data_IF_694868077960
#
_entry.id   IF_694868077960
#
_cell.length_a   1.000
_cell.length_b   1.000
_cell.length_c   1.000
_cell.angle_alpha   90.00
_cell.angle_beta   90.00
_cell.angle_gamma   90.00
#
_symmetry.space_group_name_H-M   'P 1'
#
loop_
_entity.id
_entity.type
_entity.pdbx_description
1 polymer ?
#
# COMPACT_ATOMS: atom_id res chain seq x y z
N UNK A 1 7.31 2.15 8.28
CA UNK A 1 6.76 2.82 6.94
C UNK A 1 7.39 2.21 6.05
N UNK A 2 6.67 1.43 4.99
CA UNK A 2 6.74 0.37 4.15
C UNK A 2 6.33 0.85 2.59
N UNK A 3 7.52 0.23 1.94
CA UNK A 3 7.10 0.34 0.20
C UNK A 3 6.26 -1.06 -0.12
N UNK A 4 5.02 -0.78 -0.59
CA UNK A 4 4.17 -1.56 -0.67
C UNK A 4 4.67 -2.92 -1.84
N UNK A 5 4.85 -4.22 -1.79
CA UNK A 5 5.06 -5.11 -2.69
C UNK A 5 4.36 -5.24 -3.43
N UNK A 6 4.42 -4.97 -4.70
CA UNK A 6 3.80 -4.67 -5.59
C UNK A 6 3.58 -5.47 -6.76
N UNK A 7 5.20 -5.97 -7.43
CA UNK A 7 5.22 -7.34 -8.27
C UNK A 7 6.70 -8.30 -7.53
N UNK A 8 6.52 -9.27 -7.88
CA UNK A 8 7.34 -10.03 -8.58
C UNK A 8 8.06 -11.09 -9.95
N UNK A 9 8.93 -11.90 -9.68
CA UNK A 9 9.20 -12.87 -10.78
C UNK A 9 9.94 -13.55 -10.26
N UNK A 10 9.52 -14.97 -10.99
CA UNK A 10 10.60 -16.13 -10.73
C UNK A 10 11.48 -16.86 -11.62
N UNK A 11 12.60 -17.45 -11.90
CA UNK A 11 12.46 -18.27 -12.68
C UNK A 11 12.78 -19.73 -11.81
N UNK A 12 12.21 -20.91 -12.18
CA UNK A 12 11.87 -22.49 -11.78
C UNK A 12 12.76 -23.24 -12.72
N UNK A 13 13.84 -24.02 -12.29
CA UNK A 13 14.32 -25.24 -13.32
C UNK A 13 13.81 -26.41 -13.29
N UNK A 14 14.10 -26.88 -14.70
CA UNK A 14 13.48 -27.93 -15.36
C UNK A 14 12.88 -28.87 -14.52
N UNK A 15 11.64 -29.19 -14.48
CA UNK A 15 11.24 -30.34 -13.85
C UNK A 15 9.97 -29.39 -12.19
N UNK A 16 9.58 -28.69 -12.67
CA UNK A 16 9.07 -26.96 -11.96
C UNK A 16 7.66 -27.23 -12.77
N UNK A 17 7.19 -27.28 -13.99
CA UNK A 17 5.71 -27.37 -14.37
C UNK A 17 4.55 -28.18 -13.65
N UNK A 18 3.96 -27.41 -13.78
CA UNK A 18 2.19 -27.36 -13.29
C UNK A 18 2.90 -27.36 -11.66
N UNK A 19 3.88 -27.34 -10.94
CA UNK A 19 3.92 -26.84 -9.94
C UNK A 19 3.18 -25.39 -9.40
N UNK A 20 2.72 -25.13 -7.92
CA UNK A 20 2.41 -23.52 -7.65
C UNK A 20 3.67 -22.76 -7.00
N UNK A 21 3.52 -21.58 -7.45
CA UNK A 21 4.32 -20.71 -6.07
C UNK A 21 3.53 -19.69 -5.93
N UNK A 22 3.28 -19.60 -4.27
CA UNK A 22 2.86 -18.41 -3.44
C UNK A 22 3.90 -17.81 -2.59
N UNK A 23 3.95 -16.44 -3.14
CA UNK A 23 4.96 -15.36 -2.92
C UNK A 23 4.63 -15.05 -1.17
N UNK A 24 5.62 -14.73 -0.56
CA UNK A 24 5.05 -14.37 0.96
C UNK A 24 6.15 -12.70 1.19
N UNK A 25 5.27 -11.89 2.43
CA UNK A 25 6.23 -11.39 2.49
C UNK A 25 6.61 -11.73 4.37
N UNK A 26 7.90 -11.43 4.73
CA UNK A 26 8.10 -11.85 6.17
C UNK A 26 8.85 -10.35 6.97
N UNK A 27 8.66 -10.57 7.93
CA UNK A 27 9.26 -9.61 9.03
C UNK A 27 10.54 -10.40 9.63
N UNK A 28 11.74 -10.02 9.87
CA UNK A 28 12.30 -10.49 10.97
C UNK A 28 12.28 -10.20 12.43
N UNK A 29 12.09 -10.94 13.04
CA UNK A 29 12.45 -10.86 14.72
C UNK A 29 13.65 -10.90 15.03
N UNK A 30 14.55 -11.44 14.62
CA UNK A 30 16.41 -11.69 14.70
C UNK A 30 16.46 -13.41 14.63
N UNK A 31 17.82 -13.39 14.05
CA UNK A 31 18.27 -14.82 14.10
C UNK A 31 17.77 -15.93 12.57
N UNK A 32 16.91 -16.27 13.59
CA UNK A 32 16.36 -17.43 12.15
C UNK A 32 14.42 -17.06 12.38
N UNK A 33 14.12 -16.10 13.66
CA UNK A 33 12.35 -16.41 13.59
C UNK A 33 12.36 -15.11 12.82
N UNK A 34 11.30 -15.25 12.35
CA UNK A 34 9.82 -14.83 11.51
C UNK A 34 8.51 -14.63 11.79
N UNK A 35 8.35 -13.45 11.29
CA UNK A 35 6.83 -13.09 11.20
C UNK A 35 6.12 -13.00 10.08
N UNK A 36 5.04 -13.90 9.84
CA UNK A 36 4.24 -13.66 8.33
C UNK A 36 3.47 -12.49 8.44
N UNK A 37 3.85 -11.90 7.56
CA UNK A 37 3.04 -10.46 7.34
C UNK A 37 1.77 -10.33 5.79
N UNK A 38 2.60 -10.80 4.84
CA UNK A 38 1.41 -11.51 3.82
C UNK A 38 1.76 -12.40 3.16
N UNK A 39 0.41 -12.76 2.51
CA UNK A 39 0.62 -14.00 1.33
C UNK A 39 0.31 -13.40 0.37
N UNK A 40 0.67 -13.37 -0.93
CA UNK A 40 0.30 -12.95 -2.15
C UNK A 40 -0.07 -13.98 -3.15
N UNK A 41 -0.59 -13.60 -4.05
CA UNK A 41 -1.73 -14.78 -4.96
C UNK A 41 -0.41 -16.17 -5.48
N UNK A 42 -1.50 -17.49 -5.73
CA UNK A 42 -0.49 -17.92 -6.25
C UNK A 42 -0.69 -18.59 -7.09
N UNK A 43 0.70 -18.48 -8.15
CA UNK A 43 0.77 -19.08 -9.72
C UNK A 43 1.09 -20.65 -9.74
N UNK A 44 0.76 -20.44 -10.80
CA UNK A 44 1.04 -21.83 -11.69
C UNK A 44 2.34 -21.78 -12.12
N UNK A 45 3.20 -22.61 -12.49
CA UNK A 45 4.52 -22.92 -13.26
C UNK A 45 3.97 -23.63 -14.95
N UNK A 46 4.06 -22.31 -15.51
CA UNK A 46 4.08 -22.74 -17.62
C UNK A 46 5.00 -23.57 -17.52
N UNK A 47 4.78 -24.46 -18.83
CA UNK A 47 5.78 -25.01 -19.65
C UNK A 47 7.10 -23.90 -19.57
N UNK A 48 8.38 -24.59 -19.59
CA UNK A 48 9.36 -23.84 -19.48
C UNK A 48 10.08 -23.08 -18.23
N UNK A 49 9.08 -23.21 -17.02
CA UNK A 49 9.65 -22.58 -15.82
C UNK A 49 9.84 -21.45 -15.75
N UNK A 50 9.79 -20.64 -16.57
CA UNK A 50 9.54 -18.68 -16.73
C UNK A 50 9.16 -18.25 -16.63
N UNK A 51 8.88 -17.40 -15.51
CA UNK A 51 8.13 -15.89 -15.32
C UNK A 51 9.27 -14.79 -14.88
N UNK A 52 10.41 -15.06 -15.56
CA UNK A 52 11.58 -14.49 -14.91
C UNK A 52 12.77 -14.07 -15.98
N UNK A 53 12.26 -14.33 -17.47
CA UNK A 53 12.69 -13.20 -18.28
C UNK A 53 12.43 -12.16 -18.34
N UNK A 54 13.17 -10.72 -18.85
CA UNK A 54 13.46 -9.31 -19.26
C UNK A 54 11.22 -8.69 -19.64
N UNK A 55 11.80 -9.83 -20.93
CA UNK A 55 10.33 -9.65 -21.80
C UNK A 55 9.27 -10.46 -21.39
N UNK A 56 9.36 -11.30 -20.79
CA UNK A 56 7.71 -11.50 -19.22
C UNK A 56 7.70 -10.39 -18.75
N UNK A 57 5.95 -10.07 -18.36
CA UNK A 57 5.84 -9.27 -17.49
C UNK A 57 5.82 -9.61 -16.02
N UNK A 58 5.86 -8.90 -14.93
CA UNK A 58 5.97 -9.13 -13.43
C UNK A 58 4.89 -10.01 -13.07
N UNK A 59 4.67 -10.49 -12.32
CA UNK A 59 3.56 -10.74 -11.84
C UNK A 59 3.21 -10.17 -10.48
N UNK A 60 1.94 -9.68 -10.53
CA UNK A 60 1.32 -8.84 -8.98
C UNK A 60 1.39 -9.70 -8.17
N UNK A 61 2.01 -9.23 -6.89
CA UNK A 61 1.76 -9.88 -5.93
C UNK A 61 0.23 -9.94 -5.04
N UNK A 62 -0.48 -9.41 -5.18
CA UNK A 62 -2.39 -9.51 -5.11
C UNK A 62 -2.31 -9.99 -3.65
N UNK A 63 -2.60 -9.11 -2.83
CA UNK A 63 -2.62 -10.11 -1.58
C UNK A 63 -3.84 -10.28 -1.41
N UNK A 64 -3.63 -11.76 -1.14
CA UNK A 64 -4.61 -12.92 -0.77
C UNK A 64 -5.02 -12.97 0.83
N UNK A 65 -4.04 -12.39 1.59
CA UNK A 65 -4.01 -11.89 3.70
C UNK A 65 -3.00 -11.33 3.77
N UNK A 66 -3.08 -10.08 4.62
CA UNK A 66 -2.35 -9.25 5.48
C UNK A 66 -1.78 -7.99 5.09
N UNK A 67 -0.48 -7.67 5.08
CA UNK A 67 -0.46 -6.34 4.63
C UNK A 67 1.03 -6.71 4.14
N UNK A 68 1.05 -6.40 2.82
CA UNK A 68 2.80 -6.29 1.33
C UNK A 68 3.38 -4.92 1.78
N UNK A 69 3.21 -4.41 2.92
CA UNK A 69 4.16 -3.16 3.27
C UNK A 69 5.56 -3.28 4.04
N UNK A 70 6.31 -3.22 3.19
CA UNK A 70 7.87 -3.19 3.72
C UNK A 70 8.08 -1.99 4.79
N UNK A 71 7.39 -2.53 5.93
CA UNK A 71 7.35 -1.21 6.84
C UNK A 71 9.08 -0.94 7.50
N UNK A 72 10.07 -1.74 7.41
CA UNK A 72 11.18 -1.31 7.58
C UNK A 72 12.31 -2.46 7.01
N UNK A 73 13.29 -2.09 7.55
CA UNK A 73 14.31 -3.13 7.18
C UNK A 73 14.80 -4.37 7.30
N UNK A 74 14.12 -5.44 8.30
CA UNK A 74 13.60 -6.59 8.79
C UNK A 74 13.06 -7.51 7.63
N UNK A 75 11.96 -6.83 6.84
CA UNK A 75 11.24 -7.14 5.97
C UNK A 75 11.59 -8.13 4.73
N UNK A 76 11.39 -9.30 4.84
CA UNK A 76 11.82 -10.12 3.72
C UNK A 76 10.92 -10.37 2.59
N UNK A 77 11.21 -10.42 1.49
CA UNK A 77 10.40 -11.48 0.56
C UNK A 77 10.69 -12.93 0.56
N UNK A 78 9.75 -13.70 0.41
CA UNK A 78 9.54 -15.10 0.73
C UNK A 78 8.58 -15.92 -0.21
N UNK A 79 8.79 -17.27 -0.52
CA UNK A 79 7.56 -17.66 -1.05
C UNK A 79 7.33 -19.31 -0.68
N UNK A 80 6.56 -20.12 -1.26
CA UNK A 80 5.96 -21.25 -1.08
C UNK A 80 6.08 -22.12 -2.55
N UNK A 81 6.76 -23.02 -2.65
CA UNK A 81 6.58 -23.99 -3.77
C UNK A 81 5.43 -25.20 -3.15
N UNK A 82 4.44 -24.92 -3.81
CA UNK A 82 3.22 -25.43 -3.03
C UNK A 82 1.76 -25.04 -3.37
N UNK A 83 0.64 -25.38 -3.94
CA UNK A 83 -0.36 -24.50 -3.69
C UNK A 83 -0.50 -24.09 -2.00
N UNK A 84 -1.69 -23.51 -1.72
CA UNK A 84 -2.21 -23.43 -0.42
C UNK A 84 -2.83 -24.67 0.18
N UNK A 85 -2.55 -26.28 -0.64
CA UNK A 85 -3.74 -27.34 -0.68
C UNK A 85 -2.86 -28.60 -0.58
N UNK A 86 -1.74 -28.56 -1.11
CA UNK A 86 -0.36 -29.86 -1.77
C UNK A 86 0.89 -29.40 -1.29
N UNK A 87 2.19 -30.16 -0.66
CA UNK A 87 3.22 -30.11 -1.19
C UNK A 87 4.06 -29.28 -1.11
N UNK A 88 4.55 -28.57 0.48
CA UNK A 88 5.39 -27.73 0.77
C UNK A 88 7.08 -27.92 0.17
N UNK A 89 7.73 -26.73 -0.56
CA UNK A 89 9.48 -26.65 -0.89
C UNK A 89 9.46 -25.56 -0.55
N UNK A 90 10.14 -24.74 0.61
CA UNK A 90 11.25 -23.49 0.44
C UNK A 90 9.95 -22.28 0.64
N UNK A 91 10.40 -21.77 1.92
CA UNK A 91 9.96 -19.95 2.11
C UNK A 91 11.89 -19.79 1.94
N UNK A 92 11.99 -18.59 1.22
CA UNK A 92 13.30 -18.08 1.16
C UNK A 92 13.50 -17.25 1.12
N UNK A 93 14.27 -15.93 2.12
CA UNK A 93 14.72 -14.66 2.24
C UNK A 93 15.06 -14.30 0.73
N UNK A 94 14.54 -13.16 0.09
CA UNK A 94 15.78 -12.15 -0.59
C UNK A 94 15.85 -11.07 0.18
N UNK A 95 17.42 -10.86 -0.03
CA UNK A 95 18.03 -9.02 0.49
C UNK A 95 18.29 -8.37 -0.57
N UNK A 96 18.77 -7.06 -0.49
CA UNK A 96 18.28 -6.22 -1.71
C UNK A 96 19.68 -5.84 -2.31
N UNK A 97 19.83 -6.72 -3.04
CA UNK A 97 21.06 -6.90 -4.11
C UNK A 97 21.88 -7.93 -4.21
N UNK A 98 22.18 -8.48 -5.73
CA UNK A 98 23.39 -9.58 -5.67
C UNK A 98 23.08 -10.88 -5.90
N UNK A 99 24.07 -11.65 -6.51
CA UNK A 99 23.53 -13.09 -6.84
C UNK A 99 23.66 -14.12 -5.11
N UNK A 100 23.07 -14.17 -4.09
CA UNK A 100 23.20 -14.45 -3.21
C UNK A 100 22.96 -16.09 -3.55
N UNK A 101 23.50 -16.73 -1.93
CA UNK A 101 23.55 -18.46 -2.13
C UNK A 101 21.99 -18.58 -1.30
N UNK A 102 21.18 -19.13 -1.67
CA UNK A 102 19.86 -19.67 -1.70
C UNK A 102 20.01 -20.93 -0.17
N UNK A 103 18.82 -20.31 0.47
CA UNK A 103 19.09 -21.98 1.49
C UNK A 103 17.18 -22.32 1.82
N UNK A 104 17.05 -23.09 2.25
CA UNK A 104 15.56 -23.71 2.34
C UNK A 104 15.14 -22.80 3.74
N UNK A 105 14.00 -22.09 3.83
CA UNK A 105 13.28 -22.17 4.86
C UNK A 105 12.35 -23.31 5.60
N UNK A 106 12.71 -24.32 7.08
CA UNK A 106 11.78 -25.12 7.20
C UNK A 106 11.60 -25.30 8.70
N UNK A 107 10.44 -24.90 9.37
CA UNK A 107 10.25 -24.26 10.31
C UNK A 107 10.01 -25.53 11.09
N UNK A 108 10.82 -25.79 12.51
CA UNK A 108 10.70 -26.83 13.36
C UNK A 108 9.04 -26.85 13.76
N UNK A 109 8.80 -28.22 13.69
CA UNK A 109 6.84 -28.56 13.76
C UNK A 109 6.39 -28.54 12.59
N UNK A 110 6.49 -27.76 11.92
CA UNK A 110 6.04 -27.23 10.95
C UNK A 110 6.13 -28.54 9.65
N UNK A 111 5.50 -29.36 9.79
CA UNK A 111 5.41 -30.49 8.87
C UNK A 111 5.28 -29.66 7.48
N UNK A 112 5.93 -29.88 6.19
CA UNK A 112 6.07 -29.44 4.94
C UNK A 112 4.78 -29.91 4.09
N UNK A 113 3.46 -30.08 4.95
CA UNK A 113 2.03 -30.25 4.72
C UNK A 113 1.32 -29.09 4.92
N UNK A 114 1.73 -27.88 5.81
CA UNK A 114 0.81 -27.09 6.44
C UNK A 114 1.00 -26.13 5.38
N UNK A 115 -0.56 -25.76 5.47
CA UNK A 115 -1.60 -24.94 4.20
C UNK A 115 -0.80 -23.20 5.22
N UNK A 116 -1.02 -22.04 4.47
CA UNK A 116 -0.81 -20.71 4.57
C UNK A 116 -1.77 -19.97 4.28
N UNK A 117 -2.61 -19.71 5.12
CA UNK A 117 -4.17 -19.16 5.28
C UNK A 117 -3.90 -17.72 6.17
N UNK A 118 -4.93 -16.87 6.29
CA UNK A 118 -5.61 -15.67 7.06
C UNK A 118 -4.71 -16.08 8.54
N UNK A 119 -5.57 -16.63 8.93
CA UNK A 119 -5.01 -17.07 10.55
C UNK A 119 -3.79 -17.25 10.86
N UNK A 120 -2.74 -17.11 9.64
CA UNK A 120 -1.19 -17.75 9.87
C UNK A 120 -0.50 -16.21 9.67
N UNK A 121 -1.12 -15.04 9.52
CA UNK A 121 -1.03 -13.47 9.61
C UNK A 121 -0.38 -13.18 10.61
N UNK A 122 0.50 -12.70 11.25
CA UNK A 122 0.93 -12.43 13.14
C UNK A 122 1.63 -13.65 13.12
N UNK A 123 1.74 -14.81 13.10
CA UNK A 123 2.54 -16.08 13.36
C UNK A 123 4.18 -15.80 13.45
N UNK A 124 4.39 -16.34 14.52
CA UNK A 124 6.06 -16.39 14.28
C UNK A 124 6.10 -17.91 13.77
N UNK A 125 7.32 -17.70 12.69
CA UNK A 125 8.05 -18.56 12.45
C UNK A 125 9.35 -18.89 12.37
N UNK A 126 10.16 -20.31 13.18
CA UNK A 126 11.84 -20.37 13.11
C UNK A 126 11.38 -20.91 11.89
N UNK A 127 13.44 -20.78 11.48
CA UNK A 127 13.53 -21.21 9.93
C UNK A 127 14.65 -22.03 10.24
N UNK A 128 14.63 -23.21 9.89
CA UNK A 128 16.15 -24.16 9.84
C UNK A 128 16.92 -24.30 8.50
N UNK A 129 17.78 -23.91 8.29
CA UNK A 129 18.69 -23.97 6.70
C UNK A 129 19.09 -25.59 6.23
N UNK A 130 17.85 -25.74 5.11
CA UNK A 130 18.31 -26.84 4.45
C UNK A 130 19.19 -26.95 3.28
N UNK A 131 19.54 -28.10 2.51
CA UNK A 131 19.21 -28.07 0.92
C UNK A 131 18.29 -28.16 0.16
N UNK A 132 18.04 -26.86 -1.04
CA UNK A 132 17.40 -27.16 -1.98
C UNK A 132 17.91 -28.73 -2.61
N UNK A 133 16.61 -28.98 -3.51
CA UNK A 133 16.78 -29.78 -4.16
C UNK A 133 16.33 -29.65 -5.73
N UNK A 134 16.35 -27.94 -5.81
CA UNK A 134 15.71 -27.37 -7.22
C UNK A 134 16.39 -26.23 -6.68
N UNK A 135 16.95 -25.33 -8.08
CA UNK A 135 17.00 -23.86 -8.23
C UNK A 135 16.01 -23.28 -8.43
N UNK A 136 16.04 -21.95 -7.70
CA UNK A 136 15.01 -20.64 -8.12
C UNK A 136 15.64 -19.55 -8.56
N UNK A 137 15.09 -18.54 -9.03
CA UNK A 137 15.59 -17.25 -9.08
C UNK A 137 14.73 -16.50 -8.34
N UNK A 138 14.40 -15.71 -7.84
CA UNK A 138 13.50 -14.90 -7.69
C UNK A 138 13.85 -13.00 -7.77
N UNK A 139 12.68 -11.79 -8.18
CA UNK A 139 12.86 -10.70 -8.12
C UNK A 139 11.68 -9.91 -7.20
N UNK A 140 11.67 -8.90 -6.71
CA UNK A 140 10.55 -8.48 -6.13
C UNK A 140 10.95 -7.08 -6.03
N UNK A 141 9.66 -6.51 -6.52
CA UNK A 141 9.47 -4.38 -6.78
C UNK A 141 8.31 -4.23 -5.79
N UNK A 142 8.72 -3.29 -4.94
CA UNK A 142 7.80 -2.32 -4.03
C UNK A 142 8.07 -1.55 -4.92
N UNK A 143 6.47 -0.61 -4.40
CA UNK A 143 6.47 0.90 -5.21
C UNK A 143 6.95 1.93 -4.15
N UNK A 144 7.58 2.83 -4.79
CA UNK A 144 7.88 3.85 -4.68
C UNK A 144 6.44 4.88 -4.17
N UNK A 145 5.99 4.82 -2.47
CA UNK A 145 5.11 5.54 -2.11
C UNK A 145 5.91 7.34 -1.55
N UNK A 146 6.98 7.80 -2.21
CA UNK A 146 7.81 8.89 -1.98
C UNK A 146 7.48 9.31 -3.37
N UNK A 147 7.44 11.13 -3.21
CA UNK A 147 8.17 11.61 -4.35
C UNK A 147 8.97 12.82 -3.64
N UNK A 148 10.28 12.52 -4.67
CA UNK A 148 11.27 14.20 -4.22
C UNK A 148 10.16 14.83 -4.71
N UNK A 149 10.92 16.32 -4.85
CA UNK A 149 10.39 17.81 -5.62
C UNK A 149 11.03 18.10 -6.74
N UNK A 150 11.39 16.74 -7.57
CA UNK A 150 11.61 17.09 -8.94
C UNK A 150 10.47 17.50 -10.23
N UNK A 151 9.59 17.36 -9.48
CA UNK A 151 8.03 17.98 -10.50
C UNK A 151 7.53 19.31 -9.97
N UNK A 152 8.38 20.09 -9.10
CA UNK A 152 8.29 21.62 -8.86
C UNK A 152 8.86 22.19 -9.23
N UNK A 153 8.62 23.82 -9.34
CA UNK A 153 9.80 24.77 -10.16
C UNK A 153 8.89 26.30 -9.83
N UNK A 154 9.79 27.44 -9.32
CA UNK A 154 9.51 28.75 -8.92
C UNK A 154 9.59 29.12 -7.52
N UNK A 155 9.79 30.18 -7.41
CA UNK A 155 9.97 31.13 -5.94
C UNK A 155 8.28 32.03 -6.46
N UNK A 156 7.57 31.49 -5.32
CA UNK A 156 7.24 30.69 -4.50
C UNK A 156 7.44 29.06 -4.94
N UNK A 157 7.86 28.29 -4.58
CA UNK A 157 8.21 26.79 -4.88
C UNK A 157 6.56 26.35 -5.35
N UNK A 158 6.04 25.49 -6.32
CA UNK A 158 4.96 24.87 -6.43
C UNK A 158 5.05 23.43 -7.91
N UNK A 159 3.98 23.00 -7.86
CA UNK A 159 3.88 21.72 -8.78
C UNK A 159 3.17 20.93 -8.52
N UNK A 160 2.50 20.16 -9.41
CA UNK A 160 1.81 18.80 -9.32
C UNK A 160 2.43 17.43 -9.93
N UNK A 161 1.94 16.48 -8.78
CA UNK A 161 2.47 14.86 -9.31
C UNK A 161 1.42 14.16 -8.94
N UNK A 162 1.63 12.67 -9.06
CA UNK A 162 0.55 11.83 -8.94
C UNK A 162 1.79 10.91 -8.15
N UNK A 163 0.74 10.70 -6.90
CA UNK A 163 1.36 9.20 -5.96
C UNK A 163 1.26 8.55 -5.34
N UNK A 164 1.05 7.35 -5.21
CA UNK A 164 0.03 6.32 -5.03
C UNK A 164 -1.17 6.15 -5.59
N UNK A 165 -1.65 6.89 -7.06
CA UNK A 165 -2.55 7.22 -7.08
C UNK A 165 -3.72 8.78 -7.14
N UNK A 166 -3.01 9.67 -5.78
CA UNK A 166 -3.70 10.63 -5.30
C UNK A 166 -2.66 11.49 -6.33
N UNK A 167 -3.64 12.54 -6.62
CA UNK A 167 -2.67 13.93 -7.61
C UNK A 167 -2.80 14.61 -5.86
N UNK A 168 -1.50 14.86 -6.48
CA UNK A 168 -1.02 15.96 -4.84
C UNK A 168 -0.55 17.60 -5.82
N UNK A 169 -0.69 18.39 -5.03
CA UNK A 169 -0.43 19.71 -5.42
C UNK A 169 0.20 20.32 -4.38
N UNK A 170 1.39 21.11 -4.70
CA UNK A 170 1.95 21.27 -3.75
C UNK A 170 1.86 23.04 -4.48
N UNK A 171 2.05 24.04 -2.84
CA UNK A 171 1.82 25.05 -3.01
C UNK A 171 2.35 25.77 -1.61
N UNK A 172 3.08 27.26 -1.95
CA UNK A 172 3.75 27.81 -0.74
C UNK A 172 4.06 29.29 -0.60
N UNK A 173 4.66 29.73 0.48
CA UNK A 173 4.95 31.18 0.25
C UNK A 173 6.43 31.01 0.83
N UNK A 174 7.49 32.23 0.09
CA UNK A 174 8.93 32.69 1.09
C UNK A 174 9.71 30.99 1.06
N UNK A 175 10.01 30.29 -0.48
CA UNK A 175 10.61 29.03 -0.44
C UNK A 175 11.06 29.28 -2.08
N UNK A 176 11.88 28.34 -2.38
CA UNK A 176 12.59 28.52 -3.65
C UNK A 176 12.73 26.75 -4.06
N UNK A 177 13.04 26.48 -4.97
CA UNK A 177 13.76 25.08 -5.27
C UNK A 177 15.08 25.07 -5.28
N UNK A 178 15.54 23.92 -4.32
CA UNK A 178 16.71 23.36 -3.79
C UNK A 178 17.39 22.74 -4.71
N UNK A 179 18.41 22.58 -5.65
CA UNK A 179 18.77 21.88 -6.59
C UNK A 179 18.34 21.26 -7.54
N UNK A 180 17.78 19.67 -7.83
CA UNK A 180 16.88 19.36 -8.55
C UNK A 180 16.10 18.40 -7.98
N UNK A 181 15.67 18.08 -6.59
CA UNK A 181 14.74 16.99 -5.65
C UNK A 181 14.43 17.95 -4.60
N UNK A 182 14.73 18.68 -4.73
CA UNK A 182 14.25 19.42 -2.89
C UNK A 182 13.65 20.56 -3.24
N UNK A 183 13.30 21.10 -2.23
CA UNK A 183 12.97 22.73 -1.65
C UNK A 183 13.39 23.37 -0.48
N UNK A 184 13.09 24.59 -0.16
CA UNK A 184 13.56 25.26 1.42
C UNK A 184 12.98 26.93 1.43
N UNK A 185 12.83 26.74 2.50
CA UNK A 185 13.07 28.51 2.51
C UNK A 185 13.69 29.36 1.70
N UNK A 186 13.54 30.46 1.14
CA UNK A 186 14.36 31.74 0.27
C UNK A 186 15.59 32.17 0.79
N UNK A 187 15.42 32.23 2.18
CA UNK A 187 15.97 32.66 2.88
C UNK A 187 16.13 34.35 3.29
N UNK A 188 14.93 34.40 3.12
CA UNK A 188 14.17 35.67 3.51
C UNK A 188 13.51 36.07 4.87
N UNK A 189 13.32 37.28 5.18
CA UNK A 189 12.98 37.33 7.09
C UNK A 189 11.47 36.94 7.09
N UNK A 190 11.13 36.38 6.12
CA UNK A 190 9.19 36.31 6.64
C UNK A 190 9.50 34.17 6.38
N UNK A 191 8.86 33.95 7.74
CA UNK A 191 8.50 32.78 7.11
C UNK A 191 8.00 32.21 6.58
N UNK A 192 8.37 30.83 5.92
CA UNK A 192 7.95 30.41 4.82
C UNK A 192 6.55 29.79 4.63
N UNK A 193 5.48 29.28 4.25
CA UNK A 193 4.47 28.62 4.56
C UNK A 193 4.30 27.61 3.32
N UNK A 194 4.41 25.78 3.82
CA UNK A 194 3.69 25.14 2.77
C UNK A 194 2.66 24.62 2.55
N UNK A 195 1.63 24.11 1.79
CA UNK A 195 0.66 23.51 1.88
C UNK A 195 0.63 22.46 0.46
N UNK A 196 0.40 20.83 1.07
CA UNK A 196 0.10 20.04 0.01
C UNK A 196 -1.35 19.25 -0.02
N UNK A 197 -2.45 19.52 -1.25
CA UNK A 197 -3.50 19.64 -1.09
C UNK A 197 -3.44 18.23 -2.14
N UNK A 198 -4.84 17.28 -1.83
CA UNK A 198 -4.79 15.73 -2.90
C UNK A 198 -5.73 15.76 -3.12
N UNK A 199 -6.44 15.30 -4.03
CA UNK A 199 -7.95 14.55 -4.51
C UNK A 199 -8.57 14.19 -3.98
N UNK A 200 -7.87 13.03 -2.64
CA UNK A 200 -8.82 12.37 -1.68
C UNK A 200 -8.02 12.35 -0.87
N UNK A 201 -8.67 11.87 0.49
CA UNK A 201 -8.14 11.89 1.61
C UNK A 201 -7.11 10.91 1.68
N UNK A 202 -6.10 11.20 2.39
CA UNK A 202 -4.67 10.12 3.08
C UNK A 202 -4.69 9.53 4.06
N UNK A 203 -4.07 8.45 4.79
CA UNK A 203 -4.25 7.56 6.06
C UNK A 203 -2.82 7.64 6.97
N UNK A 204 -1.75 8.31 5.68
CA UNK A 204 -0.45 8.45 6.38
C UNK A 204 -0.19 9.48 5.20
N UNK A 205 1.10 10.80 6.28
CA UNK A 205 1.87 12.09 5.36
C UNK A 205 3.08 11.72 6.14
N UNK A 206 4.31 11.91 5.03
CA UNK A 206 5.62 11.65 5.40
C UNK A 206 6.42 12.89 5.20
N UNK A 207 7.72 12.83 5.77
CA UNK A 207 8.22 14.67 5.24
C UNK A 207 9.92 13.55 5.55
N UNK A 208 10.43 14.18 4.58
CA UNK A 208 12.22 13.74 4.84
C UNK A 208 12.76 14.96 4.79
N UNK A 209 13.49 15.77 6.13
CA UNK A 209 14.01 16.49 5.90
C UNK A 209 15.62 16.63 5.88
N UNK A 210 16.56 16.68 5.12
CA UNK A 210 18.15 16.65 4.85
C UNK A 210 18.88 17.41 5.18
N UNK A 211 18.31 18.68 6.22
CA UNK A 211 18.84 19.48 6.92
C UNK A 211 17.91 20.24 7.95
N UNK A 212 18.56 20.46 8.62
CA UNK A 212 17.91 21.48 9.55
C UNK A 212 18.80 21.88 10.76
N UNK A 213 19.01 23.58 10.77
CA UNK A 213 20.02 23.56 11.79
C UNK A 213 19.06 23.75 13.56
N UNK A 214 19.54 24.06 14.55
CA UNK A 214 19.48 24.20 15.99
C UNK A 214 18.18 25.34 16.18
N UNK A 215 18.47 26.58 15.12
CA UNK A 215 17.22 27.61 14.95
C UNK A 215 16.69 27.62 13.89
N UNK A 216 16.22 26.15 13.24
CA UNK A 216 15.45 26.16 12.31
C UNK A 216 14.34 25.69 12.56
N UNK A 217 13.34 25.31 12.56
CA UNK A 217 12.06 24.49 12.70
C UNK A 217 10.69 24.27 11.89
N UNK A 218 10.34 23.65 11.93
CA UNK A 218 8.97 23.00 10.97
C UNK A 218 7.66 22.94 12.41
N UNK A 219 7.03 23.97 11.92
CA UNK A 219 5.80 23.94 12.86
C UNK A 219 4.37 24.47 12.55
N UNK A 220 3.43 24.57 12.89
CA UNK A 220 1.93 24.68 12.32
C UNK A 220 1.52 23.75 11.71
N UNK A 221 1.80 22.82 11.92
CA UNK A 221 1.07 21.65 11.29
C UNK A 221 -0.44 21.33 11.62
N UNK A 222 -1.46 21.30 10.41
CA UNK A 222 -2.88 21.72 10.28
C UNK A 222 -3.27 20.42 10.86
N UNK A 223 -2.36 18.88 10.85
CA UNK A 223 -2.79 17.71 11.02
C UNK A 223 -1.90 17.15 12.67
N UNK A 224 -1.27 18.30 13.50
CA UNK A 224 -0.86 18.31 14.83
C UNK A 224 0.27 17.80 14.66
N UNK A 225 1.02 16.91 15.79
CA UNK A 225 2.38 17.18 15.62
C UNK A 225 2.60 15.49 14.79
N UNK A 226 3.83 15.44 14.41
CA UNK A 226 4.33 13.71 14.05
C UNK A 226 3.47 12.66 15.28
N UNK A 227 3.27 12.12 14.94
CA UNK A 227 3.37 10.18 15.66
C UNK A 227 4.77 10.05 15.72
N UNK A 228 5.66 9.94 14.81
CA UNK A 228 6.50 9.50 15.24
C UNK A 228 7.70 10.48 14.54
N UNK A 229 8.93 10.61 14.77
CA UNK A 229 10.38 10.77 14.32
C UNK A 229 11.47 10.20 14.07
N UNK A 230 12.72 10.64 13.60
CA UNK A 230 13.61 9.87 13.30
C UNK A 230 15.38 10.82 12.93
N UNK A 231 16.02 9.98 12.84
CA UNK A 231 17.35 10.39 12.60
C UNK A 231 17.96 11.69 13.51
N UNK A 232 17.97 12.83 13.65
CA UNK A 232 18.32 13.73 14.92
C UNK A 232 17.00 14.56 15.29
N UNK A 233 15.94 14.17 14.57
CA UNK A 233 14.65 15.44 14.35
C UNK A 233 13.92 15.21 16.12
N UNK A 234 13.95 16.38 16.76
CA UNK A 234 12.83 16.30 17.90
C UNK A 234 11.91 17.08 17.85
N UNK A 235 11.00 16.83 18.47
CA UNK A 235 9.88 17.49 18.37
C UNK A 235 10.05 18.59 20.03
N UNK A 236 10.14 19.88 19.93
CA UNK A 236 9.88 20.87 21.20
C UNK A 236 9.03 21.94 21.39
N UNK A 237 7.67 20.84 21.60
CA UNK A 237 6.46 21.71 21.75
C UNK A 237 5.61 22.05 20.73
N UNK A 238 5.68 21.59 19.16
CA UNK A 238 4.89 21.79 18.50
C UNK A 238 5.89 22.66 17.44
N UNK A 239 7.78 22.34 17.31
CA UNK A 239 8.50 22.76 17.29
C UNK A 239 9.44 21.38 16.51
N UNK A 240 9.62 21.46 15.22
CA UNK A 240 10.50 20.55 14.64
C UNK A 240 11.69 21.07 14.67
N UNK A 241 12.74 20.15 15.23
CA UNK A 241 14.10 20.64 15.05
C UNK A 241 15.26 19.43 15.21
N UNK A 242 16.11 19.94 15.07
CA UNK A 242 17.29 19.09 15.43
C UNK A 242 17.92 19.00 16.98
N UNK A 243 18.31 18.00 17.43
CA UNK A 243 18.60 17.50 18.91
C UNK A 243 20.29 18.11 18.54
N UNK A 244 21.04 18.64 17.67
CA UNK A 244 22.27 18.77 18.08
C UNK A 244 22.06 19.74 18.41
N UNK A 245 23.23 20.53 19.45
CA UNK A 245 23.18 21.47 20.47
C UNK A 245 24.03 22.86 19.72
N UNK A 246 24.68 22.86 18.36
CA UNK A 246 25.20 23.78 17.97
C UNK A 246 24.70 24.23 16.41
N UNK A 247 24.73 25.28 16.63
CA UNK A 247 23.79 26.43 15.63
C UNK A 247 24.40 25.73 14.13
N UNK A 248 25.78 25.39 13.71
CA UNK A 248 26.36 25.06 12.63
C UNK A 248 26.44 23.72 12.63
N UNK A 249 25.62 22.64 13.35
CA UNK A 249 25.27 21.20 13.09
C UNK A 249 23.89 21.07 12.34
N UNK A 250 23.58 20.09 11.44
CA UNK A 250 22.97 20.11 10.43
C UNK A 250 22.14 18.76 11.01
N UNK A 251 20.98 18.76 11.00
CA UNK A 251 19.74 17.36 11.48
C UNK A 251 19.73 16.68 10.08
N UNK A 252 19.01 15.85 10.15
CA UNK A 252 18.02 15.20 9.47
C UNK A 252 17.53 14.33 10.04
N UNK A 253 16.06 13.75 9.03
CA UNK A 253 15.37 12.35 9.32
C UNK A 253 13.90 12.67 8.73
N UNK A 254 13.37 11.81 8.77
CA UNK A 254 11.76 11.40 8.88
C UNK A 254 10.75 12.43 9.62
N UNK A 255 9.53 12.82 9.32
CA UNK A 255 8.56 13.03 10.10
C UNK A 255 7.05 12.42 9.43
N UNK A 256 6.34 11.60 10.39
CA UNK A 256 5.62 10.55 10.61
C UNK A 256 3.97 11.06 10.83
N UNK A 257 3.00 11.07 9.82
CA UNK A 257 1.97 10.90 10.60
C UNK A 257 1.16 9.56 10.19
N UNK A 258 -0.01 9.14 10.83
CA UNK A 258 -0.72 7.94 10.63
C UNK A 258 -1.59 7.80 11.35
N UNK A 259 -3.04 7.42 10.37
CA UNK A 259 -4.46 7.23 11.47
C UNK A 259 -4.90 8.99 11.14
N UNK A 260 -4.46 10.03 9.89
CA UNK A 260 -4.88 10.50 9.97
C UNK A 260 -6.14 10.66 9.05
N UNK A 261 -7.12 11.45 8.70
CA UNK A 261 -8.16 11.56 7.74
C UNK A 261 -8.30 12.86 7.32
N UNK A 262 -7.42 13.28 6.08
CA UNK A 262 -7.23 14.60 5.37
C UNK A 262 -6.75 14.80 3.91
N UNK A 263 -7.81 16.09 3.38
CA UNK A 263 -7.07 16.19 2.20
C UNK A 263 -6.01 16.98 1.89
N UNK A 264 -5.60 17.46 3.31
CA UNK A 264 -4.40 18.48 3.29
C UNK A 264 -4.10 18.03 4.13
N UNK A 265 -2.25 18.83 3.99
CA UNK A 265 -1.18 19.35 4.88
C UNK A 265 -0.66 20.35 4.94
N UNK A 266 -0.83 21.53 5.79
CA UNK A 266 -0.02 22.52 5.94
C UNK A 266 0.82 22.75 7.23
N UNK A 267 2.09 23.36 6.81
CA UNK A 267 2.73 23.98 7.80
C UNK A 267 3.84 25.14 7.45
N UNK A 268 4.39 25.74 8.00
CA UNK A 268 5.51 26.50 8.40
C UNK A 268 6.40 26.01 8.49
N UNK A 269 7.72 26.67 7.77
CA UNK A 269 9.54 26.59 7.97
C UNK A 269 9.76 27.82 8.53
N UNK A 270 10.02 27.77 9.65
CA UNK A 270 10.70 29.12 10.80
C UNK A 270 11.96 28.83 10.83
N UNK A 271 12.87 30.21 11.05
CA UNK A 271 13.93 30.64 11.52
C UNK A 271 15.00 32.12 11.55
N UNK A 272 16.37 32.16 11.65
CA UNK A 272 16.48 33.46 11.46
C UNK A 272 17.00 33.90 10.58
N UNK A 273 16.94 34.87 9.25
CA UNK A 273 17.15 34.96 8.06
C UNK A 273 18.85 34.44 7.75
N UNK A 274 18.35 34.17 6.30
CA UNK A 274 20.10 33.30 5.73
C UNK A 274 19.44 31.92 5.93
N UNK A 275 18.71 31.37 6.67
CA UNK A 275 18.73 29.64 7.28
C UNK A 275 18.11 29.35 5.26
N UNK A 276 18.35 28.00 5.93
CA UNK A 276 18.29 27.13 4.22
C UNK A 276 17.85 25.99 4.79
N UNK A 277 16.53 25.59 5.62
CA UNK A 277 15.92 24.08 5.85
C UNK A 277 15.48 23.27 4.79
N UNK A 278 16.14 22.16 4.30
CA UNK A 278 15.94 21.25 3.38
C UNK A 278 14.93 20.34 3.05
N UNK A 279 13.90 19.93 2.38
CA UNK A 279 12.65 19.20 2.53
C UNK A 279 13.00 18.36 1.19
N UNK A 280 13.60 17.14 1.36
CA UNK A 280 13.72 16.58 -0.03
C UNK A 280 12.75 15.38 -0.19
N UNK A 281 12.21 14.96 0.17
CA UNK A 281 10.94 14.30 -0.27
C UNK A 281 10.08 14.11 0.31
N UNK A 282 8.67 13.64 0.03
CA UNK A 282 7.59 13.65 1.21
C UNK A 282 6.71 12.42 0.25
N UNK A 283 6.00 11.62 1.22
CA UNK A 283 5.29 10.48 1.33
C UNK A 283 3.88 10.35 1.41
N UNK A 284 2.86 9.78 1.38
CA UNK A 284 2.11 9.93 1.45
C UNK A 284 1.08 8.07 1.41
N UNK A 285 -0.07 8.15 2.12
CA UNK A 285 -0.78 6.63 1.66
C UNK A 285 -2.08 7.12 1.74
N UNK A 286 -3.00 6.62 0.44
CA UNK A 286 -4.34 6.78 0.23
C UNK A 286 -5.31 6.26 1.31
N UNK A 287 -6.23 6.28 1.67
CA UNK A 287 -7.45 5.76 2.50
C UNK A 287 -8.16 4.54 1.31
N UNK A 288 -8.21 5.08 0.08
CA UNK A 288 -8.82 4.26 -0.95
C UNK A 288 -7.58 3.74 -1.27
N UNK A 289 -7.77 2.51 -1.63
CA UNK A 289 -7.21 1.49 -2.65
C UNK A 289 -7.89 0.50 -3.47
N UNK A 290 -7.17 1.11 -4.49
CA UNK A 290 -7.90 0.16 -5.69
C UNK A 290 -6.60 -1.49 -6.13
N UNK A 291 -7.32 -1.71 -5.82
CA UNK A 291 -6.95 -3.60 -6.19
C UNK A 291 -6.59 -3.91 -7.69
N UNK A 292 -6.06 -4.10 -7.93
CA UNK A 292 -5.65 -4.69 -9.50
C UNK A 292 -5.86 -5.94 -9.52
N UNK A 293 -6.00 -6.64 -9.14
CA UNK A 293 -7.15 -8.14 -9.31
C UNK A 293 -8.07 -8.35 -8.10
N UNK A 294 -9.56 -8.83 -8.57
CA UNK A 294 -10.26 -9.28 -7.41
C UNK A 294 -9.63 -10.30 -6.01
N UNK A 295 -9.65 -9.50 -4.68
CA UNK A 295 -9.34 -10.33 -3.93
C UNK A 295 -10.29 -11.74 -3.73
N UNK A 296 -9.47 -13.18 -3.33
CA UNK A 296 -9.92 -14.09 -2.98
C UNK A 296 -11.23 -14.16 -2.37
N UNK A 297 -11.41 -13.33 -1.31
CA UNK A 297 -13.24 -13.09 -0.91
C UNK A 297 -13.24 -11.92 0.22
N UNK A 298 -14.43 -11.12 0.17
CA UNK A 298 -14.64 -9.61 0.67
C UNK A 298 -16.16 -10.39 1.77
N UNK A 299 -15.85 -11.35 1.92
CA UNK A 299 -16.88 -11.64 2.88
C UNK A 299 -16.51 -11.60 4.57
N UNK A 300 -17.39 -11.10 5.55
CA UNK A 300 -17.04 -10.99 6.74
C UNK A 300 -15.75 -11.53 7.69
N UNK A 301 -14.55 -10.51 7.78
CA UNK A 301 -13.20 -10.90 8.52
C UNK A 301 -12.13 -11.60 7.43
N UNK A 302 -12.50 -11.59 6.16
CA UNK A 302 -11.19 -11.72 4.89
C UNK A 302 -10.34 -10.93 4.56
N UNK A 303 -10.87 -9.58 4.43
CA UNK A 303 -10.49 -8.41 4.26
C UNK A 303 -10.29 -7.30 4.66
N UNK A 304 -9.83 -7.25 6.33
CA UNK A 304 -9.95 -6.26 6.79
C UNK A 304 -9.46 -5.11 7.37
N UNK A 305 -9.12 -4.05 7.32
CA UNK A 305 -8.73 -2.92 7.86
C UNK A 305 -9.15 -1.59 8.59
N UNK A 306 -8.58 -1.24 9.48
CA UNK A 306 -8.63 0.13 9.76
C UNK A 306 -8.18 1.83 9.47
N UNK A 307 -7.82 1.65 8.48
CA UNK A 307 -7.42 2.71 7.70
C UNK A 307 -7.35 2.54 5.93
N UNK A 308 -7.85 1.28 5.22
CA UNK A 308 -8.17 1.54 4.07
C UNK A 308 -10.06 0.64 3.64
N UNK A 309 -10.18 1.76 2.34
CA UNK A 309 -11.33 1.42 1.78
C UNK A 309 -10.89 0.60 0.34
N UNK A 310 -11.03 -0.38 0.13
CA UNK A 310 -10.21 -1.24 -0.68
C UNK A 310 -11.49 -1.50 -2.07
N UNK A 311 -10.98 -0.83 -3.12
CA UNK A 311 -11.98 -0.88 -4.15
C UNK A 311 -11.42 -1.82 -5.39
N UNK A 312 -12.34 -2.66 -6.18
CA UNK A 312 -11.97 -3.23 -7.26
C UNK A 312 -12.82 -3.45 -8.58
N UNK A 313 -12.17 -4.06 -9.09
CA UNK A 313 -13.60 -3.88 -10.59
C UNK A 313 -13.89 -5.41 -10.54
N UNK A 314 -15.29 -5.43 -10.84
CA UNK A 314 -15.83 -6.52 -10.91
C UNK A 314 -16.18 -7.31 -12.42
N UNK A 315 -17.09 -7.87 -12.85
CA UNK A 315 -17.81 -7.77 -14.17
C UNK A 315 -17.86 -6.46 -14.75
N UNK A 316 -17.35 -6.57 -16.02
CA UNK A 316 -16.82 -5.26 -17.00
C UNK A 316 -17.68 -5.54 -17.80
N UNK A 317 -18.43 -4.87 -18.48
CA UNK A 317 -18.93 -4.67 -19.74
C UNK A 317 -20.15 -5.68 -20.05
N UNK A 318 -20.98 -6.57 -18.56
CA UNK A 318 -21.85 -7.52 -18.85
C UNK A 318 -22.71 -6.64 -18.83
N UNK A 319 -23.85 -7.53 -19.94
CA UNK A 319 -25.39 -7.30 -20.21
C UNK A 319 -26.44 -8.26 -19.08
N UNK A 320 -26.96 -7.18 -18.36
CA UNK A 320 -27.75 -8.08 -17.20
C UNK A 320 -28.46 -9.21 -18.39
N UNK A 321 -29.32 -9.95 -17.43
CA UNK A 321 -29.84 -11.52 -17.96
C UNK A 321 -31.52 -11.18 -17.13
N UNK A 322 -31.26 -10.26 -16.32
CA UNK A 322 -33.01 -9.89 -15.46
C UNK A 322 -32.36 -8.56 -14.66
N UNK A 323 -33.50 -8.06 -14.55
CA UNK A 323 -33.73 -6.65 -13.24
C UNK A 323 -32.79 -6.84 -12.05
N UNK A 324 -31.59 -6.36 -11.82
CA UNK A 324 -30.93 -5.77 -10.77
C UNK A 324 -32.06 -4.55 -9.97
N UNK A 325 -32.55 -5.11 -8.50
CA UNK A 325 -32.53 -4.53 -7.48
C UNK A 325 -31.28 -3.31 -6.91
N UNK A 326 -31.87 -1.95 -6.61
CA UNK A 326 -30.63 -1.49 -6.30
C UNK A 326 -30.81 -0.64 -5.11
N UNK A 327 -30.34 0.10 -4.18
CA UNK A 327 -30.83 1.09 -2.97
C UNK A 327 -30.44 2.72 -3.49
N UNK A 328 -30.09 3.03 -4.29
CA UNK A 328 -29.78 4.32 -4.93
C UNK A 328 -29.82 4.29 -6.48
N UNK A 329 -30.52 5.12 -7.18
CA UNK A 329 -30.55 5.36 -8.57
C UNK A 329 -31.74 4.66 -9.28
N UNK A 330 -31.51 4.47 -10.23
CA UNK A 330 -32.46 3.53 -11.24
C UNK A 330 -32.57 2.16 -10.85
N UNK A 331 -34.00 1.91 -9.94
CA UNK A 331 -34.56 0.92 -9.61
C UNK A 331 -35.65 0.18 -9.71
N UNK A 332 -36.04 -1.50 -10.49
CA UNK A 332 -34.45 -1.59 -10.98
C UNK A 332 -33.58 -1.42 -11.91
N UNK A 333 -32.49 -1.56 -11.93
CA UNK A 333 -31.77 -1.89 -13.38
C UNK A 333 -32.26 -2.78 -13.87
N UNK A 334 -33.14 -2.51 -15.41
CA UNK A 334 -33.03 -3.39 -16.13
C UNK A 334 -32.43 -4.13 -16.85
N UNK A 335 -33.13 -5.10 -17.79
CA UNK A 335 -32.65 -6.07 -18.26
C UNK A 335 -32.15 -6.39 -19.68
N UNK A 336 -31.33 -6.51 -20.20
CA UNK A 336 -30.35 -6.01 -21.20
C UNK A 336 -29.68 -4.77 -20.62
N UNK A 337 -29.85 -4.55 -19.63
CA UNK A 337 -28.20 -3.36 -19.65
C UNK A 337 -27.07 -3.64 -19.71
N UNK A 338 -26.56 -3.13 -20.48
CA UNK A 338 -25.34 -3.10 -20.16
C UNK A 338 -24.44 -1.82 -19.34
N UNK A 339 -23.47 -2.87 -18.73
CA UNK A 339 -22.80 -2.49 -16.94
C UNK A 339 -21.57 -2.88 -17.27
N UNK A 340 -20.82 -2.03 -15.97
CA UNK A 340 -20.09 -2.48 -15.47
C UNK A 340 -20.04 -2.48 -13.91
N UNK A 341 -19.48 -3.31 -13.28
CA UNK A 341 -19.62 -3.29 -11.22
C UNK A 341 -18.22 -3.34 -11.30
N UNK A 342 -18.41 -2.96 -9.83
CA UNK A 342 -17.11 -2.58 -8.74
C UNK A 342 -17.92 -2.92 -7.60
N UNK A 343 -16.71 -3.17 -6.94
CA UNK A 343 -16.84 -3.53 -5.52
C UNK A 343 -16.52 -2.31 -4.22
N UNK A 344 -16.60 -2.21 -3.25
CA UNK A 344 -15.99 -1.08 -2.50
C UNK A 344 -16.08 -2.10 -0.92
N UNK A 345 -15.09 -2.08 -0.27
CA UNK A 345 -14.79 -3.20 0.65
C UNK A 345 -14.29 -2.46 2.13
N UNK A 346 -15.15 -2.85 3.42
CA UNK A 346 -14.68 -1.45 4.64
C UNK A 346 -14.91 -2.52 5.59
N UNK A 347 -14.28 -3.50 6.11
CA UNK A 347 -14.62 -4.03 7.12
C UNK A 347 -13.24 -4.26 8.68
N UNK A 348 -13.71 -3.08 9.49
CA UNK A 348 -12.35 -2.34 10.02
C UNK A 348 -12.27 -3.16 11.50
N UNK A 349 -11.17 -3.89 11.84
CA UNK A 349 -11.03 -4.22 13.26
C UNK A 349 -11.73 -3.54 14.43
N UNK A 350 -11.53 -2.44 14.35
CA UNK A 350 -12.32 -1.45 15.79
C UNK A 350 -13.63 -0.65 14.72
N UNK A 351 -14.47 -0.30 15.66
CA UNK A 351 -15.17 0.84 15.09
C UNK A 351 -15.17 1.93 14.64
N UNK A 352 -14.63 2.38 13.09
CA UNK A 352 -13.59 3.68 13.05
C UNK A 352 -14.96 3.88 11.51
N UNK A 353 -14.51 5.47 11.08
CA UNK A 353 -15.20 5.74 10.19
C UNK A 353 -14.01 6.42 8.96
N UNK A 354 -13.79 6.05 7.62
CA UNK A 354 -12.91 6.46 6.65
C UNK A 354 -13.80 6.94 5.56
N UNK A 355 -13.12 8.50 5.23
CA UNK A 355 -13.80 9.25 4.39
C UNK A 355 -12.81 9.04 2.93
N UNK A 356 -13.45 8.57 1.75
CA UNK A 356 -13.06 8.20 0.45
C UNK A 356 -13.93 9.13 -0.46
N UNK A 357 -13.13 9.56 -1.91
CA UNK A 357 -13.41 9.29 -3.26
C UNK A 357 -13.34 8.77 -4.40
N UNK A 358 -13.92 8.06 -5.09
CA UNK A 358 -14.15 7.11 -6.05
C UNK A 358 -14.11 7.92 -7.38
N UNK A 359 -13.55 8.05 -8.64
CA UNK A 359 -14.25 8.85 -9.58
C UNK A 359 -14.11 7.98 -11.03
N UNK A 360 -15.37 7.73 -11.60
CA UNK A 360 -15.15 6.92 -12.25
C UNK A 360 -15.60 7.68 -13.85
N UNK A 361 -15.14 6.64 -14.55
CA UNK A 361 -14.85 7.50 -16.48
C UNK A 361 -16.82 7.29 -17.11
N UNK A 362 -17.44 7.03 -16.17
CA UNK A 362 -19.16 6.39 -16.92
C UNK A 362 -19.86 6.67 -15.81
N UNK A 363 -21.02 7.09 -16.18
CA UNK A 363 -22.23 7.49 -15.25
C UNK A 363 -22.22 6.35 -13.98
N UNK A 364 -23.06 6.99 -12.96
CA UNK A 364 -23.75 5.89 -11.73
C UNK A 364 -24.97 5.40 -12.38
N UNK A 365 -25.68 4.68 -12.88
CA UNK A 365 -27.42 4.04 -12.66
C UNK A 365 -27.60 3.66 -11.39
N UNK A 366 -26.94 3.04 -10.87
CA UNK A 366 -27.71 2.13 -9.06
C UNK A 366 -25.96 1.75 -8.58
N UNK A 367 -26.54 2.02 -7.21
CA UNK A 367 -25.53 1.72 -6.29
C UNK A 367 -26.21 0.63 -4.87
N UNK A 368 -25.90 0.04 -4.66
CA UNK A 368 -26.36 -1.06 -3.35
C UNK A 368 -25.62 -1.51 -2.51
N UNK A 369 -26.72 -1.22 -1.31
CA UNK A 369 -25.51 -0.94 -0.17
C UNK A 369 -26.25 -1.97 0.82
N UNK A 370 -27.38 -2.66 0.61
CA UNK A 370 -27.99 -3.52 0.84
C UNK A 370 -27.61 -4.87 1.10
N UNK A 371 -27.01 -5.39 2.13
CA UNK A 371 -26.69 -7.21 1.21
C UNK A 371 -27.56 -8.41 1.24
N UNK A 372 -28.77 -7.91 1.19
CA UNK A 372 -29.63 -8.77 0.68
C UNK A 372 -30.04 -8.36 -0.48
N UNK A 373 -29.69 -7.12 -1.28
CA UNK A 373 -29.26 -6.71 -2.89
C UNK A 373 -28.02 -6.91 -3.02
N UNK A 374 -26.78 -7.50 -2.81
CA UNK A 374 -25.82 -7.72 -3.42
C UNK A 374 -25.55 -9.08 -3.19
N UNK A 375 -26.00 -9.93 -1.96
CA UNK A 375 -26.26 -11.53 -2.69
C UNK A 375 -26.87 -11.72 -3.28
N UNK A 376 -27.89 -11.21 -3.69
CA UNK A 376 -28.62 -11.22 -4.92
C UNK A 376 -28.10 -10.93 -6.30
N UNK A 377 -27.12 -10.61 -6.12
CA UNK A 377 -26.89 -9.51 -7.40
C UNK A 377 -25.40 -10.16 -8.01
N UNK A 378 -25.07 -10.99 -6.67
CA UNK A 378 -23.56 -11.93 -6.85
C UNK A 378 -23.38 -12.33 -8.07
N UNK A 379 -23.98 -13.30 -8.64
CA UNK A 379 -24.41 -13.87 -9.97
C UNK A 379 -24.48 -13.55 -10.97
N UNK A 380 -25.07 -12.18 -11.32
CA UNK A 380 -24.71 -11.21 -12.43
C UNK A 380 -23.50 -10.36 -12.59
N UNK A 381 -23.18 -10.18 -11.53
CA UNK A 381 -22.39 -8.59 -11.19
C UNK A 381 -20.92 -9.23 -10.73
N UNK A 382 -21.12 -10.08 -9.76
CA UNK A 382 -20.00 -10.23 -9.02
C UNK A 382 -18.91 -11.18 -9.66
N UNK A 383 -17.63 -11.50 -9.43
CA UNK A 383 -16.32 -11.86 -9.67
C UNK A 383 -16.22 -13.18 -9.08
N UNK A 384 -16.43 -14.57 -9.51
CA UNK A 384 -17.06 -16.05 -9.94
C UNK A 384 -15.63 -16.76 -8.75
N UNK A 385 -14.65 -16.00 -8.89
CA UNK A 385 -13.38 -16.36 -8.14
C UNK A 385 -13.16 -15.39 -6.53
N UNK A 386 -14.34 -14.48 -6.53
CA UNK A 386 -14.31 -14.08 -5.34
C UNK A 386 -15.42 -14.13 -4.50
N UNK A 387 -15.10 -14.73 -3.19
CA UNK A 387 -16.51 -15.10 -1.88
C UNK A 387 -16.77 -14.19 -1.47
N UNK A 388 -18.22 -13.62 -1.99
CA UNK A 388 -18.61 -12.78 -1.05
C UNK A 388 -19.33 -12.57 -0.26
N UNK A 389 -19.88 -14.10 0.06
CA UNK A 389 -20.98 -13.98 1.43
C UNK A 389 -21.09 -14.08 2.95
N UNK A 390 -21.89 -12.73 2.85
CA UNK A 390 -22.07 -12.26 3.68
C UNK A 390 -23.03 -12.88 4.72
N UNK A 391 -22.91 -13.10 6.38
CA UNK A 391 -23.76 -13.60 7.12
C UNK A 391 -25.06 -12.96 7.01
N UNK A 392 -26.11 -14.21 7.16
CA UNK A 392 -27.65 -13.87 7.25
C UNK A 392 -27.88 -12.85 8.12
N UNK A 393 -28.18 -11.44 7.97
CA UNK A 393 -28.00 -11.06 9.11
C UNK A 393 -27.29 -10.26 9.75
N UNK A 394 -25.84 -10.08 9.03
CA UNK A 394 -25.19 -8.79 9.62
C UNK A 394 -25.49 -7.83 8.55
N UNK A 395 -25.58 -6.36 9.38
CA UNK A 395 -25.44 -4.89 8.74
C UNK A 395 -24.36 -4.79 8.16
N UNK A 396 -24.17 -4.07 7.47
CA UNK A 396 -23.42 -4.23 5.83
C UNK A 396 -22.81 -2.64 5.57
N UNK A 397 -21.46 -3.41 5.30
CA UNK A 397 -20.33 -2.36 4.70
C UNK A 397 -20.82 -1.64 3.29
N UNK A 398 -20.91 -0.05 2.75
CA UNK A 398 -21.20 0.32 1.62
C UNK A 398 -20.50 0.33 0.51
N UNK A 399 -21.30 -0.87 -0.40
CA UNK A 399 -21.09 -1.00 -1.87
C UNK A 399 -21.58 -0.26 -2.39
N UNK A 400 -20.45 0.24 -3.46
CA UNK A 400 -20.70 1.38 -5.13
C UNK A 400 -20.43 0.55 -6.49
N UNK A 401 -21.74 0.73 -7.17
CA UNK A 401 -21.46 0.01 -8.60
C UNK A 401 -21.76 0.85 -9.81
N UNK A 402 -21.04 0.95 -10.61
CA UNK A 402 -21.25 2.40 -11.68
C UNK A 402 -20.87 1.93 -13.32
N UNK A 403 -21.40 2.33 -14.53
CA UNK A 403 -21.55 1.63 -15.44
C UNK A 403 -21.17 2.44 -16.56
N UNK A 404 -20.97 1.79 -17.64
CA UNK A 404 -21.00 2.13 -18.87
C UNK A 404 -19.49 1.51 -19.73
#
# INVERSE_FOLDING_TARGET
MGHPLTTWRFFAHSGTTNRSITPLLLESTGGTDYVLRAIGQTHTVGAGGIFASATSPALAFNVQAGDATIHNANYRFGWKDGTQTSANQGVISFDVGGSSSVTTLTAPGVNSSRNLTGSDIGSSFTFTNGPLFRTYSFEATAANIFSDFSFGSGTPFGGNTVLAGVTVTVSSTNTAAFGASSFADDGGANAASVTFTFNSSISEFYLDVARVRADEFLTGFNIGDPTSLSGTLVNNGGLITTSNAFPDDFGSGRLSWTGIDTASVSFTIGGPPVTRMRVDQFGLVPIVELLTAPPAGVALHQLKSNSKIFVFDELQGVTLTSDVAVDIGTNPVPDGTKVNSHYIHFDPFETTTLSGTITYNNPIIGVIVNGSKLNASDDALGIPTTNYRLPAGSEVDPVFRTTG
#
